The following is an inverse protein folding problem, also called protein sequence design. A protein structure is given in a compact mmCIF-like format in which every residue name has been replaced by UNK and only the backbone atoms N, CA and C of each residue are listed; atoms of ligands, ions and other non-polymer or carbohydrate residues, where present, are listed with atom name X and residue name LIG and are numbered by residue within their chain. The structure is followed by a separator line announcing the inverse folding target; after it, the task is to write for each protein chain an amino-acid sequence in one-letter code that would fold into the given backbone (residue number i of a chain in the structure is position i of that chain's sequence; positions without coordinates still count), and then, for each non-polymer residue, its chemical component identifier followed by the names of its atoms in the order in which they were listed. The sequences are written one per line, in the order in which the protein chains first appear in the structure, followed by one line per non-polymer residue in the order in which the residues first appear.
data_IF_376306712923
#
_entry.id   IF_376306712923
#
_cell.length_a   1.000
_cell.length_b   1.000
_cell.length_c   1.000
_cell.angle_alpha   90.00
_cell.angle_beta   90.00
_cell.angle_gamma   90.00
#
_symmetry.space_group_name_H-M   'P 1'
#
loop_
_entity.id
_entity.type
_entity.pdbx_description
1 polymer ?
#
# COMPACT_ATOMS: atom_id res chain seq x y z
N UNK A 1 14.63 2.17 14.01
CA UNK A 1 14.00 2.89 13.52
C UNK A 1 13.24 4.09 14.85
N UNK A 2 13.60 5.43 13.92
CA UNK A 2 13.00 6.68 14.50
C UNK A 2 11.79 6.54 14.49
N UNK A 3 11.47 7.75 15.41
CA UNK A 3 10.01 7.73 15.84
C UNK A 3 9.43 8.47 14.55
N UNK A 4 9.70 9.13 13.57
CA UNK A 4 9.88 9.95 12.46
C UNK A 4 9.59 8.85 11.37
N UNK A 5 10.83 7.86 11.31
CA UNK A 5 10.67 6.69 10.09
C UNK A 5 9.26 5.99 10.03
N UNK A 6 9.11 5.70 11.72
CA UNK A 6 7.68 5.06 11.79
C UNK A 6 6.38 5.52 11.18
N UNK A 7 6.56 6.57 12.01
CA UNK A 7 5.17 7.93 10.91
C UNK A 7 5.38 7.70 9.46
N UNK A 8 5.95 7.87 8.92
CA UNK A 8 6.51 7.71 7.36
C UNK A 8 6.09 6.58 7.01
N UNK A 9 6.48 5.45 6.98
CA UNK A 9 6.07 4.34 6.57
C UNK A 9 4.66 4.17 7.02
N UNK A 10 3.68 4.36 7.94
CA UNK A 10 2.70 4.49 8.42
C UNK A 10 1.76 5.56 7.68
N UNK A 11 2.36 6.51 7.46
CA UNK A 11 1.48 7.61 6.63
C UNK A 11 1.42 6.98 5.15
N UNK A 12 2.71 6.61 4.75
CA UNK A 12 2.48 5.65 2.87
C UNK A 12 1.63 4.66 3.01
N UNK A 13 1.82 3.54 4.16
CA UNK A 13 1.01 2.76 4.48
C UNK A 13 -0.45 3.03 3.98
N UNK A 14 -0.61 3.91 5.04
CA UNK A 14 -2.22 4.29 5.29
C UNK A 14 -3.10 4.80 4.33
N UNK A 15 -2.27 5.94 3.53
CA UNK A 15 -2.79 6.32 2.11
C UNK A 15 -3.07 5.28 0.70
N UNK A 16 -2.22 4.13 0.93
CA UNK A 16 -2.48 3.17 -0.32
C UNK A 16 -3.35 2.15 0.10
N UNK A 17 -3.50 2.05 1.27
CA UNK A 17 -4.95 1.20 1.91
C UNK A 17 -5.99 2.22 1.78
N UNK A 18 -5.93 3.22 1.87
CA UNK A 18 -7.46 4.13 1.75
C UNK A 18 -7.84 4.43 0.10
N UNK A 19 -6.81 4.17 -0.52
CA UNK A 19 -6.90 4.63 -2.10
C UNK A 19 -6.97 3.05 -2.31
N UNK A 20 -7.34 1.76 -1.77
CA UNK A 20 -7.65 0.43 -2.18
C UNK A 20 -8.87 0.23 -1.79
N UNK A 21 -9.91 0.95 -0.83
CA UNK A 21 -10.83 1.03 -0.36
C UNK A 21 -11.93 1.72 -1.43
N UNK A 22 -11.01 3.02 -1.85
CA UNK A 22 -11.93 3.91 -2.67
C UNK A 22 -11.82 2.99 -4.12
N UNK A 23 -10.68 2.37 -4.96
CA UNK A 23 -10.46 1.84 -5.92
C UNK A 23 -11.22 0.32 -5.78
N UNK A 24 -11.46 -0.42 -4.57
CA UNK A 24 -12.38 -1.66 -4.71
C UNK A 24 -13.94 -1.49 -5.10
N UNK A 25 -14.42 0.08 -4.88
CA UNK A 25 -15.74 0.25 -5.40
C UNK A 25 -15.77 0.20 -7.21
N UNK A 26 -14.62 0.13 -7.47
CA UNK A 26 -14.56 0.56 -9.25
C UNK A 26 -14.61 -1.14 -9.67
N UNK A 27 -15.51 -1.93 -10.33
CA UNK A 27 -15.58 -3.01 -11.19
C UNK A 27 -14.93 -2.85 -12.33
N UNK A 28 -14.10 -1.91 -12.91
CA UNK A 28 -13.67 -2.13 -14.25
C UNK A 28 -11.84 -1.65 -14.52
N UNK A 29 -11.22 -1.48 -13.70
CA UNK A 29 -10.27 -1.12 -13.76
C UNK A 29 -8.99 -2.37 -13.37
N UNK A 30 -8.01 -2.66 -14.01
CA UNK A 30 -6.90 -3.23 -13.93
C UNK A 30 -5.98 -3.01 -12.57
N UNK A 31 -6.67 -3.83 -11.59
CA UNK A 31 -6.43 -3.80 -10.18
C UNK A 31 -4.58 -4.01 -10.24
N UNK A 32 -4.06 -4.81 -10.95
CA UNK A 32 -2.99 -5.35 -10.65
C UNK A 32 -1.76 -4.07 -11.12
N UNK A 33 -1.87 -3.51 -12.33
CA UNK A 33 -1.57 -2.48 -12.88
C UNK A 33 -1.46 -1.14 -12.00
N UNK A 34 -2.56 -1.10 -11.01
CA UNK A 34 -3.11 0.46 -10.61
C UNK A 34 -2.04 0.02 -9.10
N UNK A 35 -2.64 -1.04 -8.46
CA UNK A 35 -1.93 -1.92 -7.58
C UNK A 35 -0.02 -1.01 -7.56
N UNK A 36 0.37 -1.84 -8.55
CA UNK A 36 1.74 -1.74 -9.01
C UNK A 36 1.98 -0.20 -9.07
N UNK A 37 1.70 0.32 -9.61
CA UNK A 37 1.79 2.58 -9.53
C UNK A 37 1.42 2.82 -8.59
N UNK A 38 0.65 2.63 -7.65
CA UNK A 38 0.46 2.81 -6.22
C UNK A 38 1.78 2.34 -5.48
N UNK A 39 2.07 1.20 -5.41
CA UNK A 39 3.65 0.55 -4.77
C UNK A 39 4.76 1.69 -5.48
N UNK A 40 4.69 1.65 -6.35
CA UNK A 40 5.72 2.92 -6.85
C UNK A 40 5.71 4.20 -6.40
N UNK A 41 4.38 4.99 -6.86
CA UNK A 41 4.28 6.44 -5.82
C UNK A 41 4.74 5.94 -4.74
N UNK A 42 4.30 5.38 -3.51
CA UNK A 42 4.60 5.06 -1.93
C UNK A 42 6.17 5.11 -1.60
N UNK A 43 6.79 4.54 -2.47
CA UNK A 43 8.09 4.35 -2.32
C UNK A 43 9.36 5.36 -3.35
N UNK A 44 8.82 5.80 -4.39
CA UNK A 44 10.07 6.52 -5.25
C UNK A 44 10.72 7.15 -4.23
N UNK A 45 10.65 7.56 -2.95
CA UNK A 45 11.64 9.21 -2.61
C UNK A 45 11.93 8.05 -1.18
N UNK A 46 11.61 6.98 -0.77
CA UNK A 46 12.07 6.45 0.81
C UNK A 46 13.52 6.10 0.20
N UNK A 47 14.54 5.82 1.18
CA UNK A 47 15.56 5.19 1.48
C UNK A 47 15.01 3.69 1.46
N UNK A 48 16.33 3.16 1.66
CA UNK A 48 16.08 1.26 1.26
C UNK A 48 15.44 0.72 2.44
N UNK A 49 15.65 1.04 3.72
CA UNK A 49 15.08 0.72 5.34
C UNK A 49 13.28 0.85 4.99
N UNK A 50 13.19 2.30 4.99
CA UNK A 50 11.73 2.29 5.05
C UNK A 50 10.61 2.46 3.60
N UNK A 51 11.60 1.92 2.50
CA UNK A 51 11.32 1.24 1.11
C UNK A 51 10.56 -0.19 1.23
N UNK A 52 11.83 -0.93 1.97
CA UNK A 52 11.11 -2.28 2.64
C UNK A 52 9.84 -2.26 3.57
N UNK A 53 10.03 -1.61 4.55
CA UNK A 53 8.75 -1.37 5.29
C UNK A 53 7.39 -1.16 4.92
N UNK A 54 7.52 -0.17 3.57
CA UNK A 54 6.57 0.17 3.34
C UNK A 54 5.74 -0.80 2.05
N UNK A 55 6.69 -1.16 1.53
CA UNK A 55 6.65 -2.55 0.56
C UNK A 55 6.15 -3.49 0.94
N UNK A 56 6.23 -4.28 2.85
CA UNK A 56 5.87 -5.17 3.73
C UNK A 56 4.28 -4.62 4.02
N UNK A 57 3.98 -3.62 4.38
CA UNK A 57 2.82 -3.05 5.04
C UNK A 57 2.11 -2.94 4.02
N UNK A 58 2.01 -2.62 2.61
CA UNK A 58 1.25 -2.78 1.42
C UNK A 58 1.09 -4.09 1.07
N UNK A 59 1.47 -4.57 1.01
CA UNK A 59 1.50 -6.27 0.51
C UNK A 59 0.41 -6.79 1.65
N UNK A 60 0.98 -6.35 3.13
CA UNK A 60 -0.20 -7.06 4.54
C UNK A 60 -1.92 -6.40 3.55
N UNK A 61 -1.63 -4.93 3.42
CA UNK A 61 -2.74 -4.28 3.31
C UNK A 61 -3.48 -5.45 2.27
N UNK A 62 -2.73 -5.82 0.50
CA UNK A 62 -3.62 -6.22 -0.27
C UNK A 62 -4.30 -7.65 -0.07
N UNK A 63 -3.52 -8.57 1.00
CA UNK A 63 -3.62 -9.80 1.42
C UNK A 63 -5.21 -9.55 2.18
N UNK A 64 -5.06 -8.25 2.85
CA UNK A 64 -6.44 -8.46 3.71
C UNK A 64 -7.64 -8.31 3.03
N UNK A 65 -7.07 -7.33 1.72
CA UNK A 65 -8.73 -7.00 0.66
C UNK A 65 -8.36 -8.47 -0.01
N UNK A 66 -7.69 -9.12 -0.14
CA UNK A 66 -7.75 -10.63 -1.05
C UNK A 66 -9.12 -11.65 0.01
N UNK A 67 -8.53 -11.37 0.84
CA UNK A 67 -9.21 -12.18 1.80
C UNK A 67 -10.76 -12.41 2.47
N UNK A 68 -10.96 -11.31 2.66
CA UNK A 68 -12.10 -10.11 3.11
C UNK A 68 -13.11 -10.61 1.67
N UNK A 69 -12.26 -10.49 -0.03
CA UNK A 69 -13.19 -11.09 -1.02
C UNK A 69 -13.85 -12.42 -0.93
N UNK A 70 -12.54 -13.14 0.05
CA UNK A 70 -13.31 -14.70 -0.26
C UNK A 70 -14.13 -15.17 0.41
N UNK A 71 -14.64 -14.23 1.74
CA UNK A 71 -15.44 -14.54 2.43
C UNK A 71 -17.09 -14.13 2.11
#
# INVERSE_FOLDING_TARGET
MSGIQKELVQERVSGVALRLACHASDTNADRTTWAASLLLAATRDLAAPERLAVRKGVHDVLQMFELERAR
#
